data_IF_497987388299
#
_entry.id   IF_497987388299
#
_cell.length_a   1.000
_cell.length_b   1.000
_cell.length_c   1.000
_cell.angle_alpha   90.00
_cell.angle_beta   90.00
_cell.angle_gamma   90.00
#
_symmetry.space_group_name_H-M   'P 1'
#
loop_
_entity.id
_entity.type
_entity.pdbx_description
1 polymer ?
#
# COMPACT_ATOMS: atom_id res chain seq x y z
N UNK A 1 13.64 23.27 15.90
CA UNK A 1 14.79 23.04 16.22
C UNK A 1 15.03 21.98 14.77
N UNK A 2 15.07 22.18 13.72
CA UNK A 2 15.04 21.44 12.47
C UNK A 2 16.60 21.27 12.43
N UNK A 3 17.39 19.96 12.15
CA UNK A 3 18.07 19.26 12.27
C UNK A 3 18.61 19.02 10.55
N UNK A 4 18.75 20.70 9.93
CA UNK A 4 19.15 20.86 8.50
C UNK A 4 20.86 19.90 8.08
N UNK A 5 20.78 18.86 8.58
CA UNK A 5 21.67 17.62 8.01
C UNK A 5 21.51 17.59 5.79
N UNK A 6 22.49 17.15 5.32
CA UNK A 6 22.05 16.61 4.31
C UNK A 6 21.27 15.63 3.87
N UNK A 7 20.03 15.87 3.09
CA UNK A 7 19.15 14.30 2.91
C UNK A 7 20.18 13.46 2.22
N UNK A 8 19.80 11.79 2.64
CA UNK A 8 20.37 11.06 1.65
C UNK A 8 20.92 10.99 0.52
N UNK A 9 19.84 11.91 -0.64
CA UNK A 9 19.45 11.85 -2.14
C UNK A 9 20.37 12.82 -2.26
N UNK A 10 21.02 13.94 -1.64
CA UNK A 10 22.14 14.75 -1.53
C UNK A 10 23.52 14.37 -1.75
N UNK A 11 24.06 12.71 -1.49
CA UNK A 11 25.02 12.24 -1.86
C UNK A 11 25.22 11.91 -3.00
N UNK A 12 24.10 11.42 -4.11
CA UNK A 12 23.92 11.51 -4.87
C UNK A 12 24.17 12.44 -6.40
N UNK A 13 25.41 12.48 -7.03
CA UNK A 13 25.66 13.22 -7.82
C UNK A 13 24.27 13.68 -8.17
N UNK A 14 24.54 14.94 -9.06
CA UNK A 14 23.10 15.68 -9.67
C UNK A 14 23.58 15.04 -11.47
N UNK A 15 24.56 14.83 -11.65
CA UNK A 15 24.77 13.99 -13.13
C UNK A 15 24.30 12.38 -13.08
N UNK A 16 24.08 11.91 -12.08
CA UNK A 16 23.43 10.57 -12.23
C UNK A 16 22.69 10.27 -11.10
N UNK A 17 21.80 11.21 -10.79
CA UNK A 17 20.19 11.21 -10.55
C UNK A 17 19.25 10.86 -11.19
N UNK A 18 19.13 11.02 -12.22
CA UNK A 18 17.92 10.56 -13.08
C UNK A 18 18.57 9.13 -13.52
N UNK A 19 19.14 8.92 -13.94
CA UNK A 19 19.59 7.37 -13.69
C UNK A 19 19.61 6.51 -12.63
N UNK A 20 20.18 7.09 -11.85
CA UNK A 20 19.56 6.42 -10.16
C UNK A 20 18.22 6.41 -10.10
N UNK A 21 17.31 7.70 -10.52
CA UNK A 21 15.91 7.12 -10.28
C UNK A 21 15.01 5.98 -11.01
N UNK A 22 15.64 5.98 -12.32
CA UNK A 22 15.25 4.65 -13.17
C UNK A 22 15.62 3.77 -12.61
N UNK A 23 16.65 3.24 -11.90
CA UNK A 23 17.28 2.01 -11.30
C UNK A 23 16.50 1.50 -10.53
N UNK A 24 16.42 3.17 -9.49
CA UNK A 24 15.25 2.34 -7.97
C UNK A 24 13.57 2.07 -8.25
N UNK A 25 12.96 2.50 -10.06
CA UNK A 25 11.47 2.35 -10.73
C UNK A 25 11.98 0.75 -10.87
N UNK A 26 12.75 0.69 -11.06
CA UNK A 26 13.04 -0.88 -12.06
C UNK A 26 13.51 -1.49 -11.01
N UNK A 27 14.02 -1.09 -9.98
CA UNK A 27 14.32 -2.54 -8.64
C UNK A 27 12.63 -2.48 -7.75
N UNK A 28 11.71 -1.21 -7.86
CA UNK A 28 10.55 -1.57 -7.29
C UNK A 28 9.76 -2.49 -8.23
N UNK A 29 9.38 -1.89 -9.66
CA UNK A 29 8.66 -2.90 -10.66
C UNK A 29 9.11 -4.31 -11.26
N UNK A 30 10.43 -4.16 -11.30
CA UNK A 30 11.25 -5.48 -11.94
C UNK A 30 11.70 -6.21 -11.50
N UNK A 31 11.99 -5.83 -10.23
CA UNK A 31 13.17 -6.41 -9.08
C UNK A 31 14.58 -6.37 -9.67
N UNK A 32 14.54 -5.39 -10.31
CA UNK A 32 16.18 -5.43 -10.99
C UNK A 32 16.73 -4.75 -9.45
N UNK A 33 18.07 -5.35 -9.79
CA UNK A 33 19.33 -4.96 -8.06
C UNK A 33 19.94 -3.58 -8.46
N UNK A 34 19.67 -2.99 -7.46
CA UNK A 34 20.51 -1.18 -7.61
C UNK A 34 21.75 -1.47 -7.15
N UNK A 35 22.85 -1.56 -8.15
CA UNK A 35 24.46 -1.63 -7.93
C UNK A 35 24.57 -0.19 -7.42
N UNK A 36 25.95 -0.31 -5.93
CA UNK A 36 26.19 0.71 -5.73
C UNK A 36 27.45 0.98 -6.45
N UNK A 37 28.21 0.31 -7.25
CA UNK A 37 29.04 0.57 -8.26
C UNK A 37 29.10 1.68 -9.37
N UNK A 38 28.02 1.98 -9.98
CA UNK A 38 27.51 3.75 -10.40
C UNK A 38 27.69 4.59 -9.48
N UNK A 39 27.57 4.38 -7.99
CA UNK A 39 27.67 5.82 -7.36
C UNK A 39 29.34 5.29 -6.46
N UNK A 40 30.27 5.33 -6.76
CA UNK A 40 31.07 4.99 -5.64
C UNK A 40 31.27 5.92 -5.11
N UNK A 41 31.43 7.10 -5.80
CA UNK A 41 31.40 8.70 -4.80
C UNK A 41 30.22 9.00 -3.17
N UNK A 42 29.06 7.94 -3.65
CA UNK A 42 28.06 7.84 -2.52
C UNK A 42 29.04 7.23 -1.35
N UNK A 43 29.00 7.30 0.23
CA UNK A 43 28.87 6.72 0.78
C UNK A 43 28.12 5.60 1.07
N UNK A 44 28.34 3.78 1.27
CA UNK A 44 27.62 2.65 1.17
C UNK A 44 26.28 2.91 1.76
N UNK A 45 26.13 3.27 3.12
CA UNK A 45 25.45 3.18 3.86
C UNK A 45 24.34 4.43 3.04
N UNK A 46 25.11 5.62 2.75
CA UNK A 46 23.98 6.84 2.65
C UNK A 46 23.30 6.34 1.12
N UNK A 47 23.85 5.67 0.46
CA UNK A 47 23.25 5.23 -0.77
C UNK A 47 22.09 4.22 -0.92
N UNK A 48 22.40 3.09 0.02
CA UNK A 48 20.94 2.31 0.76
C UNK A 48 19.78 3.29 1.21
N UNK A 49 20.18 4.31 2.15
CA UNK A 49 19.43 5.78 2.97
C UNK A 49 18.72 6.31 1.64
N UNK A 50 20.30 6.36 0.46
CA UNK A 50 18.90 7.56 -0.41
C UNK A 50 18.11 6.28 -1.91
N UNK A 51 18.12 5.31 -1.56
CA UNK A 51 17.34 4.08 -2.51
C UNK A 51 16.06 4.05 -1.53
N UNK A 52 16.21 3.60 -0.58
CA UNK A 52 14.66 3.53 0.44
C UNK A 52 13.90 5.36 0.14
N UNK A 53 14.80 6.26 0.47
CA UNK A 53 14.16 7.83 0.48
C UNK A 53 13.34 7.88 -0.60
N UNK A 54 14.23 7.60 -2.31
CA UNK A 54 13.63 7.67 -3.03
C UNK A 54 12.44 6.91 -3.75
N UNK A 55 12.14 5.70 -3.20
CA UNK A 55 11.48 4.62 -3.04
C UNK A 55 9.93 5.35 -2.70
N UNK A 56 10.04 6.23 -1.36
CA UNK A 56 9.32 6.21 -0.47
C UNK A 56 8.63 7.77 -1.49
N UNK A 57 9.34 8.09 -2.08
CA UNK A 57 9.64 9.37 -2.96
C UNK A 57 8.32 9.39 -4.21
N UNK A 58 8.67 8.11 -4.99
CA UNK A 58 8.45 7.77 -5.82
C UNK A 58 6.59 7.14 -5.70
N UNK A 59 6.51 6.46 -4.63
CA UNK A 59 5.36 5.55 -3.76
C UNK A 59 4.62 6.91 -4.15
N UNK A 60 5.01 7.88 -3.07
CA UNK A 60 4.10 9.55 -2.33
C UNK A 60 3.23 10.03 -3.44
N UNK A 61 4.55 10.31 -4.63
CA UNK A 61 3.97 11.20 -5.87
C UNK A 61 2.71 10.11 -6.48
N UNK A 62 2.73 8.79 -6.75
CA UNK A 62 2.39 7.85 -7.65
C UNK A 62 1.11 8.23 -7.10
N UNK A 63 1.30 8.06 -5.65
CA UNK A 63 -0.29 7.59 -5.07
C UNK A 63 -1.14 9.36 -4.10
N UNK A 64 -0.17 10.31 -4.68
CA UNK A 64 -0.93 12.06 -4.65
C UNK A 64 -0.72 12.27 -3.31
N UNK A 65 0.19 11.41 -2.80
CA UNK A 65 0.18 11.84 -1.12
C UNK A 65 1.38 13.29 -1.34
N UNK A 66 2.10 13.31 -2.12
CA UNK A 66 3.02 14.28 -2.17
C UNK A 66 2.25 15.46 -3.88
N UNK A 67 1.94 16.38 -3.26
CA UNK A 67 1.84 17.59 -4.49
C UNK A 67 3.39 17.81 -5.29
N UNK A 68 3.19 17.86 -6.26
CA UNK A 68 4.26 18.69 -7.56
C UNK A 68 4.96 19.38 -6.57
N UNK A 69 4.37 20.45 -6.01
CA UNK A 69 5.16 21.84 -5.01
C UNK A 69 6.11 21.02 -4.16
N UNK A 70 5.25 20.30 -3.47
CA UNK A 70 6.09 19.85 -2.33
C UNK A 70 7.10 18.91 -2.68
N UNK A 71 6.88 18.14 -3.77
CA UNK A 71 8.29 17.44 -4.31
C UNK A 71 9.43 18.67 -4.56
N UNK A 72 9.01 19.50 -5.37
CA UNK A 72 10.11 20.59 -5.92
C UNK A 72 10.71 20.82 -4.63
N UNK A 73 10.42 21.21 -3.69
CA UNK A 73 10.93 21.66 -2.38
C UNK A 73 11.73 20.66 -1.86
N UNK A 74 11.24 19.70 -1.93
CA UNK A 74 11.88 18.61 -1.21
C UNK A 74 13.50 18.35 -1.95
N UNK A 75 13.31 18.50 -3.65
CA UNK A 75 14.57 18.00 -4.12
C UNK A 75 14.94 18.92 -4.41
N UNK A 76 14.91 20.34 -4.05
CA UNK A 76 15.60 21.46 -5.23
C UNK A 76 16.98 21.57 -4.69
N UNK A 77 17.25 21.00 -2.99
CA UNK A 77 19.02 20.88 -3.60
C UNK A 77 19.43 19.94 -3.92
N UNK A 78 18.93 19.49 -5.22
CA UNK A 78 19.36 19.14 -6.37
C UNK A 78 19.38 19.91 -7.81
N UNK A 79 19.22 21.18 -7.65
CA UNK A 79 18.66 21.80 -8.45
C UNK A 79 17.50 21.59 -9.58
N UNK A 80 17.00 23.06 -9.95
CA UNK A 80 15.77 22.45 -10.45
C UNK A 80 15.81 22.13 -11.74
N UNK A 81 16.61 22.12 -12.54
CA UNK A 81 16.39 20.90 -13.79
C UNK A 81 16.57 19.75 -13.82
N UNK A 82 17.21 19.06 -12.59
CA UNK A 82 17.17 17.48 -12.16
C UNK A 82 15.98 17.40 -11.47
N UNK A 83 15.54 18.28 -10.72
CA UNK A 83 14.24 18.09 -9.70
C UNK A 83 13.23 17.75 -10.95
N UNK A 84 13.20 18.48 -12.25
CA UNK A 84 11.99 18.13 -12.96
C UNK A 84 12.19 16.86 -13.93
N UNK A 85 13.44 17.01 -13.87
CA UNK A 85 13.91 15.76 -14.89
C UNK A 85 13.34 14.34 -14.20
N UNK A 86 13.64 14.56 -12.45
CA UNK A 86 12.98 13.24 -11.61
C UNK A 86 11.16 13.14 -11.93
N UNK A 87 11.04 14.16 -11.64
CA UNK A 87 9.27 14.18 -11.26
C UNK A 87 8.78 14.23 -13.27
N UNK A 88 9.48 14.56 -14.16
CA UNK A 88 9.09 13.57 -15.32
C UNK A 88 9.10 12.04 -15.75
N UNK A 89 10.90 11.92 -14.93
CA UNK A 89 10.70 10.34 -15.18
C UNK A 89 9.50 9.04 -13.93
N UNK A 90 9.35 9.86 -12.89
CA UNK A 90 8.42 9.13 -12.25
C UNK A 90 7.21 9.03 -13.13
N UNK A 91 6.89 10.05 -13.38
CA UNK A 91 5.43 10.51 -14.80
C UNK A 91 4.97 9.24 -15.50
N UNK A 92 6.62 9.48 -16.81
CA UNK A 92 6.63 8.61 -17.42
C UNK A 92 6.20 6.99 -17.49
N UNK A 93 6.52 6.61 -16.25
CA UNK A 93 5.91 5.51 -15.73
C UNK A 93 4.97 5.44 -14.81
N UNK A 94 4.46 6.09 -14.41
CA UNK A 94 3.21 6.04 -13.63
C UNK A 94 2.55 4.63 -13.56
N UNK A 95 2.21 4.21 -14.90
CA UNK A 95 0.53 3.40 -14.62
C UNK A 95 1.41 2.04 -14.26
N UNK A 96 3.16 2.11 -14.62
CA UNK A 96 4.25 0.99 -14.21
C UNK A 96 4.25 0.74 -12.42
N UNK A 97 4.52 2.22 -12.29
CA UNK A 97 4.82 2.12 -10.82
C UNK A 97 2.90 1.82 -9.77
N UNK A 98 2.63 1.96 -11.07
CA UNK A 98 0.62 2.29 -9.93
C UNK A 98 0.72 0.68 -9.77
N UNK A 99 0.46 -0.62 -11.05
CA UNK A 99 0.39 -1.50 -10.98
C UNK A 99 1.45 -2.47 -10.07
N UNK A 100 2.62 -1.87 -9.64
CA UNK A 100 3.46 -2.55 -9.11
C UNK A 100 3.48 -2.24 -7.64
N UNK A 101 2.76 -1.30 -6.62
CA UNK A 101 2.56 -1.16 -6.11
C UNK A 101 1.42 -1.76 -5.30
N UNK A 102 -0.12 -1.70 -6.65
CA UNK A 102 -1.12 -2.30 -6.42
C UNK A 102 -0.98 -4.12 -6.01
N UNK A 103 0.10 -4.49 -7.00
CA UNK A 103 0.59 -5.70 -6.62
C UNK A 103 1.17 -6.29 -5.64
N UNK A 104 1.80 -5.59 -5.18
CA UNK A 104 2.52 -5.56 -3.89
C UNK A 104 1.44 -5.16 -2.60
N UNK A 105 0.35 -4.14 -2.90
CA UNK A 105 -0.36 -4.18 -1.57
C UNK A 105 -1.15 -5.57 -1.19
N UNK A 106 -1.83 -6.22 -3.38
CA UNK A 106 -2.50 -7.26 -2.87
C UNK A 106 -1.94 -8.58 -2.22
N UNK A 107 -0.42 -8.51 -2.69
CA UNK A 107 0.20 -9.78 -2.39
C UNK A 107 0.30 -9.90 -0.65
N UNK A 108 0.35 -8.65 0.19
CA UNK A 108 -0.02 -8.38 1.46
C UNK A 108 -1.19 -8.66 1.95
N UNK A 109 -2.25 -8.05 1.29
CA UNK A 109 -3.36 -8.60 1.93
C UNK A 109 -4.25 -10.27 2.10
N UNK A 110 -4.65 -10.32 3.11
CA UNK A 110 -5.39 -11.84 3.17
C UNK A 110 -6.17 -11.50 2.62
N UNK A 111 -6.22 -12.73 1.95
CA UNK A 111 -7.69 -13.08 0.94
C UNK A 111 -8.89 -13.98 1.49
N UNK A 112 -10.14 -13.74 1.84
CA UNK A 112 -11.03 -14.86 1.91
C UNK A 112 -10.78 -15.85 0.78
N UNK A 113 -10.96 -17.38 1.72
CA UNK A 113 -10.68 -18.51 1.04
C UNK A 113 -12.62 -19.12 1.40
N UNK A 114 -12.82 -18.97 2.04
CA UNK A 114 -13.95 -19.50 2.45
C UNK A 114 -14.44 -19.15 3.48
N UNK A 115 -16.12 -19.39 3.28
CA UNK A 115 -16.52 -18.88 4.56
C UNK A 115 -17.71 -19.94 5.47
N UNK A 116 -17.82 -19.98 6.34
CA UNK A 116 -19.38 -20.80 7.13
C UNK A 116 -20.35 -20.07 8.36
N UNK A 117 -21.48 -20.12 8.24
CA UNK A 117 -22.51 -19.56 8.81
C UNK A 117 -23.54 -20.29 9.68
N UNK A 118 -23.85 -20.06 10.48
CA UNK A 118 -24.72 -20.93 11.48
C UNK A 118 -25.64 -19.29 11.88
N UNK A 119 -26.93 -19.68 12.91
CA UNK A 119 -28.29 -18.62 13.26
C UNK A 119 -28.47 -19.87 14.79
N UNK A 120 -28.09 -18.92 15.59
CA UNK A 120 -29.00 -19.35 16.71
C UNK A 120 -30.01 -18.76 17.36
N UNK A 121 -30.89 -19.06 18.42
CA UNK A 121 -31.55 -18.46 19.06
C UNK A 121 -30.81 -18.12 20.69
N UNK A 122 -30.18 -16.87 20.95
CA UNK A 122 -30.61 -16.82 22.04
C UNK A 122 -31.23 -16.81 23.30
N UNK A 123 -32.29 -17.19 24.23
CA UNK A 123 -32.78 -17.30 25.23
C UNK A 123 -32.30 -16.82 26.44
N UNK A 124 -32.79 -15.22 27.05
CA UNK A 124 -32.48 -15.04 28.13
C UNK A 124 -33.39 -15.44 29.16
N UNK A 125 -32.67 -16.28 29.99
CA UNK A 125 -33.54 -17.53 31.32
C UNK A 125 -34.49 -16.15 32.61
N UNK A 126 -34.06 -14.90 32.30
CA UNK A 126 -33.65 -14.11 33.52
C UNK A 126 -35.00 -13.32 33.26
N UNK A 127 -36.58 -13.54 33.75
CA UNK A 127 -37.07 -12.74 33.77
C UNK A 127 -38.56 -12.41 32.69
N UNK A 128 -39.69 -13.29 32.73
CA UNK A 128 -41.39 -12.52 32.50
C UNK A 128 -41.35 -12.23 30.81
N UNK A 129 -40.55 -11.60 29.72
CA UNK A 129 -40.36 -11.48 28.73
C UNK A 129 -39.84 -12.60 28.28
N UNK A 130 -40.14 -13.67 26.91
CA UNK A 130 -38.94 -14.28 26.57
C UNK A 130 -38.41 -13.25 25.57
N UNK A 131 -37.47 -13.08 26.22
CA UNK A 131 -36.55 -12.00 24.60
C UNK A 131 -35.60 -13.07 24.41
N UNK A 132 -36.23 -13.66 22.92
CA UNK A 132 -35.29 -14.33 21.98
C UNK A 132 -34.61 -13.63 20.91
N UNK A 133 -33.36 -13.68 21.04
CA UNK A 133 -32.70 -13.14 19.66
C UNK A 133 -32.13 -14.02 19.45
N UNK A 134 -31.99 -13.98 17.80
CA UNK A 134 -31.22 -14.28 16.60
C UNK A 134 -29.72 -13.85 16.44
N UNK A 135 -28.95 -14.61 16.69
CA UNK A 135 -27.42 -13.99 16.22
C UNK A 135 -27.50 -15.39 15.45
N UNK A 136 -26.43 -14.47 14.37
CA UNK A 136 -25.20 -15.13 13.44
C UNK A 136 -24.05 -15.05 14.08
N UNK A 137 -23.57 -16.35 13.62
CA UNK A 137 -22.10 -16.77 14.14
C UNK A 137 -21.62 -16.84 12.09
N UNK A 138 -20.98 -16.01 12.07
CA UNK A 138 -20.02 -16.11 10.87
C UNK A 138 -18.46 -16.62 10.81
N UNK A 139 -17.98 -17.85 10.18
CA UNK A 139 -16.62 -18.23 9.97
C UNK A 139 -15.66 -17.13 8.91
N UNK A 140 -14.69 -17.29 9.11
CA UNK A 140 -14.31 -16.74 7.62
C UNK A 140 -12.92 -17.28 7.81
N UNK A 141 -12.41 -17.72 6.55
CA UNK A 141 -10.91 -18.79 6.82
C UNK A 141 -10.96 -18.13 5.34
N UNK A 142 -9.27 -17.59 6.03
CA UNK A 142 -8.88 -16.19 5.03
C UNK A 142 -7.38 -16.88 5.19
N UNK A 143 -6.59 -16.55 4.21
CA UNK A 143 -5.04 -16.44 3.91
C UNK A 143 -4.25 -15.73 2.82
N UNK A 144 -2.62 -15.33 3.34
CA UNK A 144 -1.86 -14.53 2.27
C UNK A 144 -1.49 -15.53 1.31
N UNK A 145 -1.35 -14.76 0.34
CA UNK A 145 -0.77 -15.08 -1.16
C UNK A 145 1.01 -15.68 -0.53
N UNK A 146 1.73 -14.84 0.03
CA UNK A 146 2.69 -15.04 0.26
C UNK A 146 2.93 -16.41 1.14
N UNK A 147 2.32 -16.80 1.67
CA UNK A 147 2.21 -17.97 2.79
C UNK A 147 1.10 -18.43 2.73
N UNK A 148 0.35 -19.15 2.17
CA UNK A 148 -0.79 -20.25 2.24
C UNK A 148 -0.71 -20.86 3.23
N UNK A 149 0.62 -21.28 4.45
CA UNK A 149 0.68 -21.90 5.44
C UNK A 149 -0.09 -20.63 6.84
N UNK A 150 -0.11 -19.25 6.38
CA UNK A 150 -0.23 -18.49 7.50
C UNK A 150 -2.08 -18.09 7.39
N UNK A 151 -2.90 -19.42 7.02
CA UNK A 151 -4.04 -19.42 7.19
C UNK A 151 -4.54 -19.00 8.48
N UNK A 152 -5.78 -17.97 8.33
CA UNK A 152 -6.21 -17.55 9.62
C UNK A 152 -7.88 -17.36 9.47
N UNK A 153 -8.48 -18.08 10.68
CA UNK A 153 -9.71 -18.15 10.93
C UNK A 153 -10.41 -17.46 12.11
N UNK A 154 -11.65 -16.43 11.46
CA UNK A 154 -11.85 -15.35 12.25
C UNK A 154 -13.56 -15.71 12.58
N UNK A 155 -13.63 -15.94 13.82
CA UNK A 155 -15.16 -15.92 13.85
C UNK A 155 -15.57 -14.72 14.63
N UNK A 156 -16.93 -14.31 14.04
CA UNK A 156 -17.70 -13.16 14.46
C UNK A 156 -19.08 -13.67 15.25
N UNK A 157 -19.54 -12.83 16.19
CA UNK A 157 -20.94 -12.93 16.16
C UNK A 157 -21.69 -11.74 16.17
N UNK A 158 -22.98 -11.77 15.41
CA UNK A 158 -23.72 -10.36 15.17
C UNK A 158 -25.05 -10.90 15.14
N UNK A 159 -25.52 -10.05 15.45
CA UNK A 159 -27.27 -9.82 15.71
C UNK A 159 -27.69 -9.59 14.43
N UNK A 160 -29.35 -9.39 14.07
CA UNK A 160 -29.43 -8.99 12.93
C UNK A 160 -29.52 -7.75 12.26
N UNK A 161 -29.47 -7.06 13.32
CA UNK A 161 -29.10 -5.57 12.82
C UNK A 161 -27.67 -5.46 12.31
N UNK A 162 -26.32 -6.00 12.91
CA UNK A 162 -25.44 -5.43 12.56
C UNK A 162 -25.05 -6.45 10.97
N UNK A 163 -25.36 -8.12 11.11
CA UNK A 163 -25.93 -8.61 9.76
C UNK A 163 -26.32 -7.49 8.63
N UNK A 164 -27.40 -6.75 8.92
CA UNK A 164 -27.92 -5.61 8.01
C UNK A 164 -26.46 -5.29 7.48
N UNK A 165 -25.67 -4.10 8.17
CA UNK A 165 -25.21 -3.27 8.06
C UNK A 165 -24.25 -3.47 6.89
N UNK A 166 -23.74 -5.07 7.40
CA UNK A 166 -22.50 -5.80 6.71
C UNK A 166 -22.86 -6.25 5.59
N UNK A 167 -24.48 -6.27 5.06
CA UNK A 167 -24.82 -6.27 3.88
C UNK A 167 -24.97 -5.46 3.28
N UNK A 168 -25.13 -4.33 3.97
CA UNK A 168 -25.35 -2.29 2.98
C UNK A 168 -23.67 -2.51 2.69
N UNK A 169 -22.82 -2.41 3.46
CA UNK A 169 -21.61 -2.18 3.94
C UNK A 169 -20.74 -2.94 2.46
N UNK A 170 -21.53 -4.39 2.24
CA UNK A 170 -20.77 -4.70 1.17
C UNK A 170 -21.06 -4.64 -0.36
N UNK A 171 -22.85 -4.78 -0.28
CA UNK A 171 -23.35 -3.87 -1.33
C UNK A 171 -22.52 -2.83 -1.96
N UNK A 172 -22.53 -1.73 -0.97
CA UNK A 172 -21.45 -0.88 -1.63
C UNK A 172 -20.42 -0.61 -2.25
N UNK A 173 -19.86 -1.20 -1.41
CA UNK A 173 -18.32 -2.02 -2.25
C UNK A 173 -18.59 -2.66 -3.52
N UNK A 174 -19.65 -3.43 -3.43
CA UNK A 174 -19.95 -4.52 -4.76
C UNK A 174 -20.28 -3.32 -6.21
N UNK A 175 -20.92 -2.17 -5.46
CA UNK A 175 -21.29 -1.13 -6.78
C UNK A 175 -20.42 -0.08 -6.57
N UNK A 176 -19.34 0.24 -6.10
CA UNK A 176 -18.34 0.73 -6.57
C UNK A 176 -17.44 0.16 -7.28
N UNK A 177 -16.96 -1.19 -7.19
CA UNK A 177 -16.39 -2.50 -7.70
C UNK A 177 -17.36 -2.44 -9.17
N UNK A 178 -18.46 -2.22 -9.48
CA UNK A 178 -18.56 -2.57 -10.51
C UNK A 178 -18.88 -0.93 -11.51
N UNK A 179 -18.33 0.19 -10.78
CA UNK A 179 -18.50 1.11 -11.71
C UNK A 179 -16.82 1.03 -12.29
N UNK A 180 -16.38 0.38 -12.02
CA UNK A 180 -14.55 0.25 -11.98
C UNK A 180 -14.32 -0.11 -13.72
N UNK A 181 -13.39 0.32 -14.53
CA UNK A 181 -13.32 -0.70 -15.41
C UNK A 181 -12.36 -1.35 -15.52
N UNK A 182 -13.53 -2.27 -15.76
CA UNK A 182 -12.13 -3.92 -16.18
C UNK A 182 -11.41 -3.68 -17.52
N UNK A 183 -10.35 -3.48 -17.60
CA UNK A 183 -8.93 -3.76 -17.76
C UNK A 183 -8.80 -4.99 -18.51
#
# INVERSE_FOLDING_TARGET
MGGGGPTPLSFISVQHTPKFVYHVIDNMCVGASVSHEMYEDCPLDKFWLAVQQMKTIVRDITLEKLTKEKFIDLLLPLDQETTEKVYEAINARRGEISDCLFREAVENTYHLKDFDWNVRLAVASDKVLDLSESLLTLHLHTSSPKNEKDASDLCVEMTAAQVDTLLEELKGAQDILSQLPLD
#
